data_IF_704809607798
#
_entry.id   IF_704809607798
#
_cell.length_a   1.000
_cell.length_b   1.000
_cell.length_c   1.000
_cell.angle_alpha   90.00
_cell.angle_beta   90.00
_cell.angle_gamma   90.00
#
_symmetry.space_group_name_H-M   'P 1'
#
loop_
_entity.id
_entity.type
_entity.pdbx_description
1 polymer ?
#
# COMPACT_ATOMS: atom_id res chain seq x y z
N UNK A 1 -5.89 -15.30 -24.21
CA UNK A 1 -5.27 -13.56 -24.02
C UNK A 1 -4.94 -13.25 -22.56
N UNK A 2 -6.21 -13.70 -21.93
CA UNK A 2 -6.01 -13.34 -20.69
C UNK A 2 -5.40 -14.07 -19.69
N UNK A 3 -4.44 -15.10 -19.86
CA UNK A 3 -3.83 -15.79 -19.16
C UNK A 3 -2.47 -15.47 -19.46
N UNK A 4 -1.95 -15.03 -20.52
CA UNK A 4 -0.79 -14.14 -20.64
C UNK A 4 -0.58 -12.96 -19.97
N UNK A 5 -2.00 -12.12 -20.28
CA UNK A 5 -1.84 -10.43 -19.40
C UNK A 5 -1.33 -11.40 -18.10
N UNK A 6 -2.12 -11.87 -17.39
CA UNK A 6 -1.66 -12.57 -15.83
C UNK A 6 -0.42 -12.87 -15.43
N UNK A 7 0.14 -13.32 -16.09
CA UNK A 7 1.07 -14.02 -16.22
C UNK A 7 2.82 -12.68 -16.42
N UNK A 8 1.90 -11.90 -17.82
CA UNK A 8 2.82 -10.80 -18.21
C UNK A 8 2.90 -9.71 -16.48
N UNK A 9 1.50 -8.86 -16.20
CA UNK A 9 1.59 -8.42 -15.08
C UNK A 9 1.88 -8.95 -13.59
N UNK A 10 2.17 -10.42 -13.48
CA UNK A 10 3.28 -11.15 -12.40
C UNK A 10 4.16 -10.39 -12.34
N UNK A 11 4.91 -10.95 -13.45
CA UNK A 11 6.19 -11.48 -13.84
C UNK A 11 6.44 -9.57 -13.72
N UNK A 12 5.98 -8.85 -14.21
CA UNK A 12 6.75 -7.49 -13.89
C UNK A 12 6.68 -6.94 -12.36
N UNK A 13 5.53 -7.10 -11.63
CA UNK A 13 5.46 -6.62 -10.45
C UNK A 13 6.11 -7.46 -9.27
N UNK A 14 6.58 -9.02 -9.72
CA UNK A 14 7.28 -9.80 -8.97
C UNK A 14 9.34 -9.31 -9.38
N UNK A 15 9.35 -8.85 -10.40
CA UNK A 15 10.39 -8.60 -10.82
C UNK A 15 10.91 -7.30 -9.95
N UNK A 16 9.82 -6.13 -10.13
CA UNK A 16 9.97 -4.97 -9.17
C UNK A 16 10.42 -5.02 -7.92
N UNK A 17 9.37 -6.07 -7.52
CA UNK A 17 9.69 -6.36 -5.85
C UNK A 17 10.36 -6.72 -5.84
N UNK A 18 11.42 -8.12 -6.49
CA UNK A 18 12.96 -8.99 -5.86
C UNK A 18 13.46 -7.49 -6.28
N UNK A 19 13.50 -6.39 -7.12
CA UNK A 19 14.63 -5.48 -7.26
C UNK A 19 14.52 -4.51 -6.19
N UNK A 20 13.11 -4.41 -5.61
CA UNK A 20 13.08 -3.63 -4.79
C UNK A 20 14.32 -4.07 -3.16
N UNK A 21 13.91 -5.04 -3.00
CA UNK A 21 14.62 -5.92 -2.05
C UNK A 21 15.75 -6.42 -1.91
N UNK A 22 17.06 -6.32 -3.31
CA UNK A 22 17.97 -6.30 -3.48
C UNK A 22 18.76 -5.09 -3.29
N UNK A 23 17.85 -4.03 -3.86
CA UNK A 23 18.79 -2.98 -4.05
C UNK A 23 18.28 -2.01 -2.91
N UNK A 24 17.07 -1.64 -2.74
CA UNK A 24 17.15 -1.01 -1.10
C UNK A 24 16.98 -1.70 -0.15
N UNK A 25 16.99 -2.94 0.05
CA UNK A 25 17.09 -3.62 1.18
C UNK A 25 18.30 -4.49 1.41
N UNK A 26 18.85 -4.48 0.33
CA UNK A 26 20.31 -5.49 0.19
C UNK A 26 20.44 -6.67 0.39
N UNK A 27 19.13 -7.34 -0.09
CA UNK A 27 19.10 -9.04 0.36
C UNK A 27 19.13 -9.62 -0.87
N UNK A 28 19.69 -11.04 -0.40
CA UNK A 28 20.48 -11.71 -1.24
C UNK A 28 19.42 -12.20 -2.72
N UNK A 29 19.92 -12.12 -3.69
CA UNK A 29 19.38 -12.39 -5.21
C UNK A 29 18.65 -13.70 -5.06
N UNK A 30 19.00 -14.76 -4.56
CA UNK A 30 18.06 -15.59 -4.48
C UNK A 30 17.07 -15.71 -3.52
N UNK A 31 17.03 -15.04 -2.46
CA UNK A 31 15.89 -14.79 -0.81
C UNK A 31 15.45 -13.75 -1.79
N UNK A 32 15.57 -13.10 -1.82
CA UNK A 32 14.66 -11.55 -3.09
C UNK A 32 13.83 -12.67 -3.88
N UNK A 33 14.16 -13.33 -4.89
CA UNK A 33 13.27 -13.76 -5.76
C UNK A 33 12.37 -15.08 -5.39
N UNK A 34 12.83 -15.79 -4.09
CA UNK A 34 12.04 -16.57 -3.20
C UNK A 34 10.82 -16.31 -2.63
N UNK A 35 10.93 -14.86 -1.89
CA UNK A 35 10.11 -13.67 -1.51
C UNK A 35 8.78 -13.54 -2.32
N UNK A 36 9.36 -12.71 -3.58
CA UNK A 36 8.80 -12.25 -4.56
C UNK A 36 7.91 -13.38 -5.46
N UNK A 37 8.20 -14.94 -5.54
CA UNK A 37 7.29 -15.77 -5.93
C UNK A 37 6.15 -16.32 -4.97
N UNK A 38 7.32 -16.68 -3.75
CA UNK A 38 6.62 -17.43 -2.24
C UNK A 38 6.09 -16.96 -1.59
N UNK A 39 6.18 -15.80 -1.23
CA UNK A 39 4.84 -14.66 -0.18
C UNK A 39 3.33 -14.82 -1.34
N UNK A 40 3.28 -14.84 -2.39
CA UNK A 40 2.07 -14.91 -2.57
C UNK A 40 1.40 -16.47 -2.57
N UNK A 41 2.06 -17.24 -3.03
CA UNK A 41 2.15 -18.51 -2.67
C UNK A 41 1.69 -19.23 -1.42
N UNK A 42 2.18 -18.55 -0.37
CA UNK A 42 2.40 -19.06 0.83
C UNK A 42 0.91 -18.40 1.49
N UNK A 43 0.86 -17.24 0.76
CA UNK A 43 -0.47 -16.70 1.80
C UNK A 43 -1.61 -17.33 0.97
N UNK A 44 -1.89 -17.86 -0.17
CA UNK A 44 -2.94 -18.87 -1.07
C UNK A 44 -2.90 -20.08 -0.20
N UNK A 45 -1.78 -20.48 0.53
CA UNK A 45 -1.98 -22.25 1.01
C UNK A 45 -2.16 -21.64 2.80
N UNK A 46 -1.96 -20.82 3.40
CA UNK A 46 -2.56 -20.13 4.48
C UNK A 46 -4.25 -20.15 4.89
N UNK A 47 -4.88 -19.56 3.46
CA UNK A 47 -6.53 -19.90 3.00
C UNK A 47 -6.95 -18.38 2.31
N UNK A 48 -5.97 -17.64 2.20
CA UNK A 48 -6.56 -16.32 1.05
C UNK A 48 -6.53 -17.01 -0.14
N UNK A 49 -7.74 -17.79 -0.67
CA UNK A 49 -8.10 -18.09 -1.12
C UNK A 49 -9.03 -16.92 -2.47
N UNK A 50 -9.80 -16.76 -1.52
CA UNK A 50 -10.83 -15.54 -1.96
C UNK A 50 -10.24 -13.80 -2.90
N UNK A 51 -10.45 -14.19 -4.03
CA UNK A 51 -10.20 -12.76 -4.79
C UNK A 51 -10.49 -12.14 -4.17
N UNK A 52 -12.36 -11.39 -4.24
CA UNK A 52 -12.85 -10.33 -3.58
C UNK A 52 -12.32 -9.72 -2.55
N UNK A 53 -12.06 -10.82 -1.28
CA UNK A 53 -11.56 -10.72 0.30
C UNK A 53 -10.51 -10.43 0.34
N UNK A 54 -9.66 -10.74 -0.69
CA UNK A 54 -7.69 -11.04 -0.92
C UNK A 54 -7.64 -8.96 -1.71
N UNK A 55 -8.33 -8.73 -2.46
CA UNK A 55 -8.24 -7.52 -3.09
C UNK A 55 -8.85 -6.41 -1.91
N UNK A 56 -9.84 -7.08 -1.59
CA UNK A 56 -10.58 -5.95 -0.41
C UNK A 56 -9.81 -5.41 0.96
N UNK A 57 -9.21 -6.67 1.03
CA UNK A 57 -8.32 -6.35 2.59
C UNK A 57 -6.95 -5.91 1.84
N UNK A 58 -6.17 -6.38 0.88
CA UNK A 58 -5.37 -5.24 0.56
C UNK A 58 -5.20 -3.94 0.22
N UNK A 59 -6.66 -3.45 -0.67
CA UNK A 59 -6.79 -2.42 -0.94
C UNK A 59 -7.37 -1.49 0.16
N UNK A 60 -8.04 -1.91 1.07
CA UNK A 60 -8.13 -0.95 2.15
C UNK A 60 -7.05 -0.92 3.34
N UNK A 61 -6.29 -1.44 3.79
CA UNK A 61 -5.08 -1.21 4.38
C UNK A 61 -4.13 -0.51 3.72
N UNK A 62 -3.73 -0.75 2.62
CA UNK A 62 -2.96 -0.21 1.63
C UNK A 62 -3.40 1.50 1.43
N UNK A 63 -4.97 1.49 1.34
CA UNK A 63 -5.56 2.81 0.61
C UNK A 63 -5.70 3.33 2.29
N UNK A 64 -5.73 3.06 3.56
CA UNK A 64 -5.67 3.65 4.36
C UNK A 64 -4.16 4.09 4.89
N UNK A 65 -3.21 3.07 4.95
CA UNK A 65 -2.07 3.78 4.80
C UNK A 65 -1.48 4.92 3.92
N UNK A 66 -1.57 4.60 2.60
CA UNK A 66 -1.26 5.96 2.09
C UNK A 66 -2.29 7.23 2.24
N UNK A 67 -3.50 7.22 2.55
CA UNK A 67 -4.37 8.20 3.20
C UNK A 67 -4.15 8.88 4.21
N UNK A 68 -3.51 7.88 5.01
CA UNK A 68 -3.12 8.62 6.15
C UNK A 68 -1.52 9.24 6.05
N UNK A 69 -1.37 8.81 5.40
CA UNK A 69 0.64 9.80 4.86
C UNK A 69 0.38 10.51 4.35
N UNK A 70 -0.58 11.13 2.84
CA UNK A 70 -0.74 11.88 2.25
C UNK A 70 -1.43 13.48 3.51
N UNK A 71 -2.02 13.31 4.17
CA UNK A 71 -2.72 13.81 5.02
C UNK A 71 -1.43 14.62 6.25
N UNK A 72 -0.60 13.93 6.46
CA UNK A 72 0.40 13.76 7.67
C UNK A 72 1.36 14.98 6.76
N UNK A 73 1.99 14.59 5.22
CA UNK A 73 2.41 14.96 4.44
C UNK A 73 2.03 16.71 3.89
N UNK A 74 0.51 16.36 4.09
CA UNK A 74 -0.35 17.75 4.05
C UNK A 74 0.18 18.80 4.66
N UNK A 75 -0.04 18.59 6.11
CA UNK A 75 0.17 19.05 7.59
C UNK A 75 1.74 19.29 7.92
N UNK A 76 2.88 18.70 7.27
CA UNK A 76 4.34 18.98 7.30
C UNK A 76 4.63 20.23 6.84
N UNK A 77 4.20 19.55 5.02
CA UNK A 77 4.77 20.95 4.33
C UNK A 77 4.25 22.23 4.66
N UNK A 78 3.28 22.59 5.50
CA UNK A 78 2.87 24.16 5.64
C UNK A 78 4.05 24.23 7.14
N UNK A 79 4.45 23.42 8.14
CA UNK A 79 5.55 24.01 8.98
C UNK A 79 6.48 23.73 8.45
N UNK A 80 7.26 22.88 7.59
CA UNK A 80 8.92 22.71 7.25
C UNK A 80 9.24 23.11 6.19
N UNK A 81 8.22 23.49 5.13
CA UNK A 81 8.79 24.14 3.65
C UNK A 81 9.48 25.25 3.86
N UNK A 82 10.54 24.60 3.16
CA UNK A 82 11.77 26.11 2.99
C UNK A 82 11.07 27.30 1.74
N UNK A 83 9.85 27.15 1.39
CA UNK A 83 9.52 28.28 0.44
C UNK A 83 7.86 28.11 0.95
N UNK A 84 7.10 29.32 1.10
CA UNK A 84 5.71 29.49 0.95
C UNK A 84 4.94 28.68 -0.15
N UNK A 85 3.98 28.25 0.42
CA UNK A 85 3.43 26.95 -0.73
C UNK A 85 2.57 28.18 -1.89
N UNK A 86 2.84 28.05 -3.17
CA UNK A 86 1.97 29.15 -4.00
C UNK A 86 0.78 28.91 -3.83
N UNK A 87 0.33 27.59 -3.23
CA UNK A 87 -1.43 27.29 -3.24
C UNK A 87 -1.61 27.02 -1.10
N UNK A 88 -2.58 27.61 -0.88
CA UNK A 88 -2.18 27.22 0.65
C UNK A 88 -4.13 27.28 0.67
N UNK A 89 -4.00 25.70 0.68
CA UNK A 89 -5.37 25.35 0.76
C UNK A 89 -5.83 25.87 2.60
N UNK A 90 -6.41 26.35 3.34
CA UNK A 90 -6.51 26.81 4.66
C UNK A 90 -7.87 25.54 4.68
N UNK A 91 -7.46 24.49 5.47
CA UNK A 91 -8.74 23.04 5.45
C UNK A 91 -8.63 23.49 7.00
N UNK A 92 -9.69 23.21 7.70
CA UNK A 92 -9.52 23.20 9.33
C UNK A 92 -9.08 22.33 9.64
N UNK A 93 -8.21 21.81 11.01
CA UNK A 93 -7.39 20.61 11.33
C UNK A 93 -8.45 19.56 11.41
N UNK A 94 -9.63 20.04 11.80
CA UNK A 94 -10.39 19.37 12.42
C UNK A 94 -10.87 18.52 11.24
N UNK A 95 -11.09 18.91 9.71
CA UNK A 95 -11.53 18.36 8.48
C UNK A 95 -10.84 17.14 8.65
N UNK A 96 -9.01 17.60 8.56
CA UNK A 96 -7.96 16.72 8.57
C UNK A 96 -8.06 15.29 9.36
N UNK A 97 -8.01 15.49 10.76
CA UNK A 97 -8.31 14.20 11.87
C UNK A 97 -9.55 13.41 11.38
N UNK A 98 -10.58 14.32 11.14
CA UNK A 98 -11.79 13.57 10.50
C UNK A 98 -11.36 12.35 9.63
N UNK A 99 -11.15 12.93 8.29
CA UNK A 99 -10.36 12.20 7.31
C UNK A 99 -9.65 10.93 7.78
N UNK A 100 -8.78 11.16 8.34
CA UNK A 100 -7.89 10.31 9.63
C UNK A 100 -8.54 9.27 9.89
N UNK A 101 -9.78 9.83 10.80
CA UNK A 101 -10.51 9.05 11.24
C UNK A 101 -11.39 8.10 10.62
N UNK A 102 -11.65 8.59 9.35
CA UNK A 102 -12.47 7.73 8.65
C UNK A 102 -11.36 6.66 7.75
N UNK A 103 -10.29 6.87 7.45
CA UNK A 103 -9.21 6.14 6.94
C UNK A 103 -9.21 4.32 7.85
N UNK A 104 -8.72 4.49 8.95
CA UNK A 104 -8.78 4.67 10.61
C UNK A 104 -9.79 3.27 11.01
N UNK A 105 -11.10 3.73 10.68
CA UNK A 105 -12.54 3.05 10.78
C UNK A 105 -12.32 2.08 9.80
N UNK A 106 -12.35 2.64 8.42
CA UNK A 106 -12.29 1.79 7.06
C UNK A 106 -11.41 0.47 7.24
N UNK A 107 -10.50 0.68 7.69
CA UNK A 107 -9.73 -0.40 8.10
C UNK A 107 -9.76 -1.31 9.34
N UNK A 108 -10.06 -0.88 10.22
CA UNK A 108 -10.97 -1.43 11.37
C UNK A 108 -11.93 -2.29 10.66
N UNK A 109 -12.91 -1.71 10.23
CA UNK A 109 -14.35 -2.32 9.83
C UNK A 109 -14.09 -3.76 8.59
N UNK A 110 -12.87 -3.21 7.73
CA UNK A 110 -12.20 -4.64 6.96
C UNK A 110 -12.11 -5.47 7.57
N UNK A 111 -11.05 -5.72 9.25
CA UNK A 111 -10.37 -6.72 9.48
C UNK A 111 -12.19 -7.44 10.43
N UNK A 112 -13.00 -6.60 10.60
CA UNK A 112 -14.19 -7.37 11.16
C UNK A 112 -15.20 -8.01 10.25
N UNK A 113 -14.96 -7.53 8.93
CA UNK A 113 -15.80 -8.12 8.20
C UNK A 113 -14.85 -9.37 7.24
N UNK A 114 -13.94 -9.96 7.61
CA UNK A 114 -13.38 -10.93 7.08
C UNK A 114 -12.81 -12.17 8.18
#
# INVERSE_FOLDING_TARGET
>A
FGIFTIITSFLILGNYFKNTLFYDYKVPRWISASIACGLPFILFLIGFRGFIETIGFVGTVIGAIEGVVIILIFKNIKKLGDRIPEYSLKIPPILLYFLIAVFILGAFSQIYAW
#
